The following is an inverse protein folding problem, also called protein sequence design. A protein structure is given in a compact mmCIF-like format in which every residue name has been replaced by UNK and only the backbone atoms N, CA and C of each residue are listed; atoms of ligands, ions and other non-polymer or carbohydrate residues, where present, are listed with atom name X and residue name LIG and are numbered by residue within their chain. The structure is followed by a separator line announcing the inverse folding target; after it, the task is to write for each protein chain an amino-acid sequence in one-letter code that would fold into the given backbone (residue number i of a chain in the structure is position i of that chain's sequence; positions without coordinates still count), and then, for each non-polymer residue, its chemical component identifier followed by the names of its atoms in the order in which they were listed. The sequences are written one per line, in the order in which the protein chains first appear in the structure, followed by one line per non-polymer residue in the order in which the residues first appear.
data_IF_240754777921
#
_entry.id   IF_240754777921
#
_cell.length_a   1.000
_cell.length_b   1.000
_cell.length_c   1.000
_cell.angle_alpha   90.00
_cell.angle_beta   90.00
_cell.angle_gamma   90.00
#
_symmetry.space_group_name_H-M   'P 1'
#
loop_
_entity.id
_entity.type
_entity.pdbx_description
1 polymer ?
#
# COMPACT_ATOMS: atom_id res chain seq x y z
N UNK A 1 31.46 5.54 9.74
CA UNK A 1 30.64 4.36 10.41
C UNK A 1 28.92 4.65 10.28
N UNK A 2 28.58 4.15 9.63
CA UNK A 2 26.78 3.76 9.26
C UNK A 2 27.06 2.55 8.60
N UNK A 3 27.76 1.26 8.82
CA UNK A 3 26.86 -0.11 8.24
C UNK A 3 26.26 -0.45 9.56
N UNK A 4 25.21 -0.26 8.98
CA UNK A 4 23.77 -0.71 10.03
C UNK A 4 23.24 -2.05 9.73
N UNK A 5 24.04 -3.46 10.17
CA UNK A 5 23.86 -4.52 10.17
C UNK A 5 22.52 -4.98 9.79
N UNK A 6 22.33 -5.25 8.52
CA UNK A 6 20.86 -5.51 8.00
C UNK A 6 21.19 -6.29 6.70
N UNK A 7 22.09 -6.63 6.19
CA UNK A 7 22.15 -7.30 4.49
C UNK A 7 23.15 -8.06 4.17
N UNK A 8 23.69 -8.86 5.44
CA UNK A 8 24.73 -10.43 5.27
C UNK A 8 24.10 -11.35 4.06
N UNK A 9 23.29 -10.99 2.92
CA UNK A 9 22.91 -11.88 2.22
C UNK A 9 22.85 -11.06 0.93
N UNK A 10 23.16 -9.73 0.59
CA UNK A 10 23.24 -9.00 -0.52
C UNK A 10 24.37 -8.70 -0.89
N UNK A 11 24.82 -8.87 -2.14
CA UNK A 11 26.37 -8.48 -3.29
C UNK A 11 26.27 -7.07 -2.97
N UNK A 12 27.41 -6.70 -2.90
CA UNK A 12 27.79 -5.47 -3.45
C UNK A 12 27.15 -4.18 -3.93
N UNK A 13 27.01 -5.10 -5.50
CA UNK A 13 26.46 -4.56 -6.39
C UNK A 13 24.84 -4.23 -6.75
N UNK A 14 24.15 -5.28 -5.24
CA UNK A 14 23.00 -4.70 -5.20
C UNK A 14 22.59 -3.96 -4.47
N UNK A 15 23.75 -3.85 -3.04
CA UNK A 15 23.65 -2.18 -2.48
C UNK A 15 23.75 -1.05 -3.27
N UNK A 16 24.96 -1.19 -4.15
CA UNK A 16 25.27 0.07 -5.19
C UNK A 16 23.99 0.41 -6.00
N UNK A 17 23.15 -0.57 -5.89
CA UNK A 17 22.07 -0.32 -7.27
C UNK A 17 20.75 0.26 -6.11
N UNK A 18 20.66 -0.21 -5.20
CA UNK A 18 19.66 0.21 -4.10
C UNK A 18 19.98 2.04 -3.74
N UNK A 19 21.24 2.32 -3.71
CA UNK A 19 21.69 3.08 -2.82
C UNK A 19 21.30 4.22 -4.26
N UNK A 20 21.59 4.05 -5.44
CA UNK A 20 21.49 5.32 -6.97
C UNK A 20 20.08 5.61 -6.98
N UNK A 21 18.98 4.75 -6.41
CA UNK A 21 17.44 4.81 -6.43
C UNK A 21 16.77 5.61 -5.21
N UNK A 22 17.81 4.84 -4.46
CA UNK A 22 16.90 5.79 -2.94
C UNK A 22 17.42 7.26 -2.78
N UNK A 23 17.75 7.87 -3.87
CA UNK A 23 18.36 9.18 -4.15
C UNK A 23 17.29 10.39 -3.04
N UNK A 24 17.80 11.20 -2.01
CA UNK A 24 16.42 12.39 -2.02
C UNK A 24 16.26 13.41 -3.28
N UNK A 25 17.75 13.60 -3.87
CA UNK A 25 17.65 14.63 -4.99
C UNK A 25 17.25 13.71 -5.58
N UNK A 26 15.64 14.13 -6.51
CA UNK A 26 15.02 13.40 -8.09
C UNK A 26 16.52 13.39 -8.83
N UNK A 27 16.90 14.77 -9.23
CA UNK A 27 17.95 14.92 -10.39
C UNK A 27 19.19 13.95 -10.12
N UNK A 28 19.80 13.45 -9.09
CA UNK A 28 20.62 12.77 -8.95
C UNK A 28 20.19 11.10 -8.98
N UNK A 29 18.78 11.13 -8.96
CA UNK A 29 18.41 9.74 -8.93
C UNK A 29 18.62 9.12 -9.97
N UNK A 30 18.63 7.73 -10.20
CA UNK A 30 18.61 6.62 -11.50
C UNK A 30 17.48 6.96 -12.00
N UNK A 31 17.78 7.17 -13.41
CA UNK A 31 16.38 7.07 -14.17
C UNK A 31 16.39 5.81 -14.79
N UNK A 32 14.84 5.15 -15.01
CA UNK A 32 14.30 3.94 -15.64
C UNK A 32 15.31 3.46 -16.57
N UNK A 33 15.86 3.88 -17.49
CA UNK A 33 16.72 3.67 -18.68
C UNK A 33 18.19 3.52 -17.87
N UNK A 34 18.54 3.94 -17.04
CA UNK A 34 19.77 4.07 -16.24
C UNK A 34 19.73 2.46 -15.41
N UNK A 35 18.70 2.36 -14.88
CA UNK A 35 18.53 1.63 -13.74
C UNK A 35 18.72 0.31 -14.23
N UNK A 36 18.03 0.19 -15.88
CA UNK A 36 17.77 -1.53 -16.49
C UNK A 36 19.18 -1.62 -16.71
N UNK A 37 20.28 -0.57 -17.06
CA UNK A 37 21.24 -1.03 -17.49
C UNK A 37 21.87 -1.52 -16.81
N UNK A 38 21.95 -1.23 -15.20
CA UNK A 38 22.66 -2.02 -14.26
C UNK A 38 23.03 -3.36 -14.07
N UNK A 39 24.77 -3.41 -13.55
CA UNK A 39 24.63 -4.94 -13.66
C UNK A 39 24.29 -5.98 -12.98
N UNK A 40 23.70 -5.28 -11.98
CA UNK A 40 22.93 -6.04 -11.08
C UNK A 40 21.57 -6.57 -11.48
N UNK A 41 20.69 -5.71 -12.77
CA UNK A 41 19.87 -6.36 -13.36
C UNK A 41 19.91 -6.59 -15.08
N UNK A 42 21.47 -6.43 -15.41
CA UNK A 42 21.51 -7.03 -16.79
C UNK A 42 21.84 -8.82 -16.22
N UNK A 43 21.98 -9.16 -15.14
CA UNK A 43 21.65 -10.88 -15.07
C UNK A 43 23.46 -10.90 -14.88
N UNK A 44 24.46 -10.03 -14.71
CA UNK A 44 25.78 -10.83 -14.56
C UNK A 44 26.26 -10.73 -13.55
N UNK A 45 25.45 -10.50 -12.18
CA UNK A 45 25.79 -10.33 -10.65
C UNK A 45 24.90 -10.79 -9.56
N UNK A 46 23.49 -11.18 -10.54
CA UNK A 46 22.52 -11.58 -9.67
C UNK A 46 22.58 -12.93 -8.80
N UNK A 47 22.82 -12.80 -7.51
CA UNK A 47 23.14 -13.42 -6.77
C UNK A 47 21.51 -14.67 -5.93
N UNK A 48 21.30 -15.60 -6.76
CA UNK A 48 19.94 -16.25 -6.19
C UNK A 48 19.85 -16.65 -4.87
N UNK A 49 19.79 -15.26 -4.07
CA UNK A 49 19.46 -15.82 -2.31
C UNK A 49 18.35 -15.77 -2.32
N UNK A 50 17.66 -16.13 -1.68
CA UNK A 50 16.18 -16.29 -2.03
C UNK A 50 15.96 -15.07 -0.60
N UNK A 51 15.41 -14.39 -1.16
CA UNK A 51 14.73 -13.19 0.01
C UNK A 51 13.40 -12.94 0.45
N UNK A 52 12.99 -14.24 0.37
CA UNK A 52 11.31 -14.24 0.60
C UNK A 52 11.29 -14.76 1.99
N UNK A 53 11.92 -15.12 2.79
CA UNK A 53 12.16 -15.57 3.97
C UNK A 53 12.30 -14.32 4.77
N UNK A 54 13.18 -13.54 4.63
CA UNK A 54 13.23 -12.27 5.47
C UNK A 54 12.53 -11.47 5.03
N UNK A 55 11.69 -11.45 3.83
CA UNK A 55 10.97 -10.16 3.35
C UNK A 55 9.14 -10.80 3.76
N UNK A 56 9.06 -11.90 4.47
CA UNK A 56 7.69 -12.81 5.04
C UNK A 56 7.86 -12.25 6.06
N UNK A 57 8.87 -12.53 7.06
CA UNK A 57 9.25 -12.16 8.73
C UNK A 57 9.15 -10.38 9.05
N UNK A 58 9.59 -9.35 7.58
CA UNK A 58 9.31 -8.43 8.14
C UNK A 58 7.31 -7.90 7.38
N UNK A 59 6.97 -8.61 7.01
CA UNK A 59 5.10 -8.29 6.74
C UNK A 59 4.24 -8.30 8.17
N UNK A 60 4.31 -7.02 8.21
CA UNK A 60 3.41 -6.50 9.51
C UNK A 60 1.65 -6.86 9.19
N UNK A 61 1.49 -7.84 9.67
CA UNK A 61 0.25 -8.63 9.89
C UNK A 61 -1.09 -7.70 10.48
N UNK A 62 0.00 -6.73 11.07
CA UNK A 62 -1.35 -6.13 12.42
C UNK A 62 -1.37 -4.78 11.59
N UNK A 63 -0.58 -4.56 10.21
CA UNK A 63 -1.02 -3.58 9.51
C UNK A 63 -1.64 -3.62 8.46
N UNK A 64 -1.65 -4.86 8.20
CA UNK A 64 -2.38 -5.35 6.57
C UNK A 64 -3.79 -5.44 7.37
N UNK A 65 -4.38 -5.99 8.82
CA UNK A 65 -5.37 -6.16 9.60
C UNK A 65 -5.94 -4.52 9.60
N UNK A 66 -5.46 -3.95 10.08
CA UNK A 66 -5.75 -2.57 10.50
C UNK A 66 -6.20 -1.53 9.03
N UNK A 67 -5.33 -1.55 7.57
CA UNK A 67 -5.88 -1.21 6.45
C UNK A 67 -6.87 -1.84 5.82
N UNK A 68 -7.30 -3.17 6.18
CA UNK A 68 -8.56 -3.83 5.67
C UNK A 68 -9.81 -3.44 6.32
N UNK A 69 -9.60 -3.93 8.04
CA UNK A 69 -10.38 -2.69 8.98
C UNK A 69 -10.93 -1.37 8.53
N UNK A 70 -9.63 -0.31 8.00
CA UNK A 70 -9.91 0.89 7.82
C UNK A 70 -10.76 1.25 6.59
N UNK A 71 -10.41 0.05 5.54
CA UNK A 71 -11.31 -0.02 4.05
C UNK A 71 -12.54 -0.38 4.15
N UNK A 72 -12.81 -0.77 5.31
CA UNK A 72 -14.25 -1.65 5.30
C UNK A 72 -15.14 -0.06 5.95
N UNK A 73 -14.18 0.26 6.64
CA UNK A 73 -15.19 1.59 7.65
C UNK A 73 -15.45 2.42 7.16
N UNK A 74 -14.18 2.67 5.88
CA UNK A 74 -14.69 3.88 5.06
C UNK A 74 -15.93 3.46 3.92
N UNK A 75 -15.62 2.31 3.38
CA UNK A 75 -16.81 1.63 2.18
C UNK A 75 -18.74 1.47 3.38
N UNK A 76 -18.65 1.52 4.17
CA UNK A 76 -19.58 1.38 5.30
C UNK A 76 -19.90 2.76 5.21
N UNK A 77 -18.74 3.44 6.03
CA UNK A 77 -19.40 5.31 5.78
C UNK A 77 -19.46 5.81 4.83
N UNK A 78 -19.25 5.53 3.48
CA UNK A 78 -19.88 6.06 1.85
C UNK A 78 -21.21 5.30 1.56
N UNK A 79 -20.76 4.24 1.97
CA UNK A 79 -22.85 3.60 1.74
C UNK A 79 -23.50 4.21 2.86
N UNK A 80 -23.29 4.79 3.84
CA UNK A 80 -24.28 6.02 5.11
C UNK A 80 -24.44 7.37 4.45
N UNK A 81 -23.57 7.55 3.91
CA UNK A 81 -23.84 9.17 3.17
C UNK A 81 -24.84 8.84 2.42
N UNK A 82 -24.29 8.07 0.93
CA UNK A 82 -25.49 7.61 -0.42
C UNK A 82 -27.03 7.63 0.18
N UNK A 83 -27.19 6.74 1.00
CA UNK A 83 -28.41 6.56 1.58
C UNK A 83 -28.87 7.61 2.58
N UNK A 84 -28.05 8.58 2.95
CA UNK A 84 -28.54 9.77 3.31
C UNK A 84 -29.18 11.33 2.05
N UNK A 85 -28.36 10.31 1.05
CA UNK A 85 -29.00 11.77 -0.26
C UNK A 85 -29.85 11.34 -0.83
N UNK A 86 -30.37 10.15 -0.80
CA UNK A 86 -31.45 9.63 -0.99
C UNK A 86 -32.84 9.42 0.12
N UNK A 87 -33.37 11.20 0.03
CA UNK A 87 -34.66 11.49 0.36
C UNK A 87 -35.37 11.54 2.06
N UNK A 88 -35.80 12.13 3.10
CA UNK A 88 -36.54 11.69 4.50
C UNK A 88 -38.07 10.79 4.20
N UNK A 89 -38.33 10.08 5.02
CA UNK A 89 -39.69 9.92 5.38
C UNK A 89 -40.62 11.13 4.74
N UNK A 90 -41.34 11.13 3.75
CA UNK A 90 -42.35 12.57 4.04
C UNK A 90 -43.45 11.82 5.00
N UNK A 91 -43.83 13.08 6.45
CA UNK A 91 -44.98 12.31 7.26
C UNK A 91 -46.02 13.47 6.92
N UNK A 92 -46.54 12.74 5.64
CA UNK A 92 -48.02 12.62 5.19
C UNK A 92 -49.06 11.50 4.67
N UNK A 93 -49.15 10.26 5.22
CA UNK A 93 -49.82 9.53 5.50
C UNK A 93 -50.29 8.85 6.55
N UNK A 94 -50.20 9.61 7.98
CA UNK A 94 -50.80 8.76 9.20
C UNK A 94 -52.19 8.94 9.50
N UNK A 95 -53.04 10.38 8.76
CA UNK A 95 -54.27 10.92 8.90
C UNK A 95 -55.12 10.14 7.89
N UNK A 96 -55.08 9.46 7.48
CA UNK A 96 -57.02 9.24 7.04
C UNK A 96 -57.20 7.40 7.41
N UNK A 97 -57.08 7.01 8.29
CA UNK A 97 -58.45 5.64 8.54
C UNK A 97 -59.31 5.33 9.55
N UNK A 98 -59.22 6.38 10.47
CA UNK A 98 -59.84 6.46 11.41
C UNK A 98 -61.22 7.36 11.37
N UNK A 99 -62.54 7.32 9.97
CA UNK A 99 -64.05 7.60 10.02
C UNK A 99 -64.14 6.69 8.92
N UNK A 100 -64.87 5.72 9.69
CA UNK A 100 -66.22 5.16 8.95
C UNK A 100 -66.39 4.12 9.70
N UNK A 101 -67.74 4.49 10.81
CA UNK A 101 -69.15 4.30 10.75
C UNK A 101 -69.19 2.57 10.38
#
# INVERSE_FOLDING_TARGET
MYDIWLVDGLSFTTKAFIRALLVPDPRNRLTATQALAHPWLDGATASNHDLLDNVRENFNPKKAFRSAVEAIQAANTMKRMSTRFETPPSPTSAVAKNAAA
#
